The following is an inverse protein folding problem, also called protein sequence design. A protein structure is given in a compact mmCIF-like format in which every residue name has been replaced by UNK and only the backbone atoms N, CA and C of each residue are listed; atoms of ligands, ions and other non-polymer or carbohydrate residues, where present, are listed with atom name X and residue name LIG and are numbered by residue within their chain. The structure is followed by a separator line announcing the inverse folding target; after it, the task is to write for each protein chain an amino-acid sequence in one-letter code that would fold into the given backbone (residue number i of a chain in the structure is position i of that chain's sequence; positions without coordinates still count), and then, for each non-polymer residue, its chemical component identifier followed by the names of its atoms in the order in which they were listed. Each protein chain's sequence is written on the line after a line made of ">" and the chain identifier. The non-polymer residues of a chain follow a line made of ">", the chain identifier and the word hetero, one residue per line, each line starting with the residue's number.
data_IF_396739793404
#
_entry.id   IF_396739793404
#
_cell.length_a   1.000
_cell.length_b   1.000
_cell.length_c   1.000
_cell.angle_alpha   90.00
_cell.angle_beta   90.00
_cell.angle_gamma   90.00
#
_symmetry.space_group_name_H-M   'P 1'
#
loop_
_entity.id
_entity.type
_entity.pdbx_description
1 polymer ?
#
# COMPACT_ATOMS: atom_id res chain seq x y z
N UNK A 1 -23.22 0.33 4.16
CA UNK A 1 -21.76 0.30 5.70
C UNK A 1 -21.45 1.79 5.29
N UNK A 2 -21.76 3.00 5.81
CA UNK A 2 -21.02 4.48 5.56
C UNK A 2 -19.48 4.38 6.16
N UNK A 3 -18.91 4.66 5.50
CA UNK A 3 -17.29 4.59 5.61
C UNK A 3 -16.84 5.89 5.19
N UNK A 4 -16.08 6.69 5.71
CA UNK A 4 -15.19 7.89 5.16
C UNK A 4 -13.45 7.30 5.26
N UNK A 5 -12.97 7.55 4.56
CA UNK A 5 -11.22 7.31 4.46
C UNK A 5 -10.67 8.94 3.82
N UNK A 6 -9.82 8.98 4.46
CA UNK A 6 -9.06 10.44 4.10
C UNK A 6 -7.07 10.66 4.20
N UNK A 7 -6.98 10.69 3.30
CA UNK A 7 -5.41 10.38 3.30
C UNK A 7 -4.93 12.07 2.67
N UNK A 8 -3.97 12.56 2.94
CA UNK A 8 -3.07 13.80 3.04
C UNK A 8 -1.72 13.32 2.19
N UNK A 9 -0.99 13.76 1.29
CA UNK A 9 0.04 13.77 0.45
C UNK A 9 0.76 15.03 0.08
N UNK A 10 1.54 15.43 1.23
CA UNK A 10 2.62 16.59 1.05
C UNK A 10 3.72 15.93 -0.28
N UNK A 11 3.64 17.31 -1.09
CA UNK A 11 4.54 16.53 -2.04
C UNK A 11 5.23 18.21 -2.90
N UNK A 12 6.29 18.66 -2.18
CA UNK A 12 7.09 19.90 -1.51
C UNK A 12 6.23 20.78 -1.49
N UNK A 13 5.98 22.36 -2.23
CA UNK A 13 5.46 23.01 -1.50
C UNK A 13 3.98 22.53 -2.11
N UNK A 14 3.30 21.67 -1.51
CA UNK A 14 1.92 21.39 -2.28
C UNK A 14 1.35 20.31 -1.00
N UNK A 15 0.18 20.38 -0.85
CA UNK A 15 -0.24 18.95 -0.30
C UNK A 15 -1.68 19.07 -1.17
N UNK A 16 -1.47 17.50 -1.53
CA UNK A 16 -3.05 17.06 -2.10
C UNK A 16 -3.76 16.08 -1.29
N UNK A 17 -5.16 16.59 -0.30
CA UNK A 17 -5.80 15.63 0.77
C UNK A 17 -6.48 14.69 -0.71
N UNK A 18 -7.32 13.88 -0.34
CA UNK A 18 -7.71 12.25 -1.17
C UNK A 18 -8.87 12.16 0.45
N UNK A 19 -10.33 12.52 -0.51
CA UNK A 19 -10.71 12.06 0.58
C UNK A 19 -12.52 10.98 -0.61
N UNK A 20 -12.20 9.65 0.41
CA UNK A 20 -12.82 8.92 0.01
C UNK A 20 -14.42 8.38 0.97
N UNK A 21 -15.51 8.90 0.25
CA UNK A 21 -16.97 8.30 1.41
C UNK A 21 -17.96 7.80 0.79
N UNK A 22 -18.56 6.90 1.23
CA UNK A 22 -19.86 6.08 1.40
C UNK A 22 -20.77 6.65 2.20
N UNK A 23 -22.05 6.70 1.96
CA UNK A 23 -23.06 6.51 2.95
C UNK A 23 -23.98 5.39 2.90
N UNK A 24 -24.04 4.67 1.86
CA UNK A 24 -25.21 3.55 1.93
C UNK A 24 -24.60 2.32 1.09
N UNK A 25 -23.43 2.09 0.49
CA UNK A 25 -22.41 1.05 -0.30
C UNK A 25 -22.66 1.00 -1.19
N UNK A 26 -24.04 1.80 -1.90
CA UNK A 26 -24.16 1.71 -3.47
C UNK A 26 -23.10 3.15 -3.76
N UNK A 27 -23.04 4.20 -3.84
CA UNK A 27 -22.38 5.27 -3.94
C UNK A 27 -21.15 5.59 -3.58
N UNK A 28 -20.20 5.78 -3.95
CA UNK A 28 -18.50 6.44 -3.53
C UNK A 28 -18.51 7.85 -3.87
N UNK A 29 -17.98 8.80 -3.28
CA UNK A 29 -17.18 9.97 -3.51
C UNK A 29 -16.06 10.16 -3.06
N UNK A 30 -15.57 10.06 -4.31
CA UNK A 30 -13.78 10.78 -4.01
C UNK A 30 -13.63 12.25 -4.59
N UNK A 31 -13.14 12.75 -3.68
CA UNK A 31 -13.28 14.18 -3.02
C UNK A 31 -11.91 14.53 -3.09
N UNK A 32 -10.65 14.94 -4.10
CA UNK A 32 -9.26 15.25 -4.43
C UNK A 32 -9.69 17.38 -4.01
N UNK A 33 -8.74 17.43 -3.10
CA UNK A 33 -8.20 18.95 -2.64
C UNK A 33 -6.73 19.38 -3.06
N UNK A 34 -6.32 20.70 -3.33
CA UNK A 34 -4.58 20.42 -3.50
C UNK A 34 -4.82 22.01 -2.80
N UNK A 35 -3.14 22.13 -1.95
CA UNK A 35 -3.11 23.66 -1.81
C UNK A 35 -1.86 24.00 -1.59
N UNK A 36 -0.93 25.14 -1.40
CA UNK A 36 0.07 25.08 -1.23
C UNK A 36 0.17 25.24 0.16
N UNK A 37 1.48 24.93 0.70
CA UNK A 37 1.89 25.21 2.56
C UNK A 37 1.36 26.18 3.04
N UNK A 38 0.57 26.25 4.40
CA UNK A 38 0.13 27.26 5.19
C UNK A 38 -1.19 28.03 4.39
N UNK A 39 -1.57 27.48 3.26
CA UNK A 39 -3.10 28.35 2.48
C UNK A 39 -3.80 27.08 2.27
N UNK A 40 -4.25 26.90 2.85
CA UNK A 40 -5.41 25.41 2.52
C UNK A 40 -6.64 26.50 2.62
N UNK A 41 -6.81 27.56 2.84
CA UNK A 41 -8.43 28.55 2.91
C UNK A 41 -8.48 28.22 1.53
N UNK A 42 -7.50 28.41 0.50
CA UNK A 42 -7.42 29.06 -1.05
C UNK A 42 -6.94 27.24 -2.36
N UNK A 43 -7.31 26.86 -2.19
CA UNK A 43 -6.73 25.20 -2.81
C UNK A 43 -6.79 26.03 -4.17
N UNK A 44 -5.69 25.56 -4.74
CA UNK A 44 -5.07 25.63 -5.80
C UNK A 44 -5.39 24.32 -6.68
N UNK A 45 -6.49 23.55 -6.75
CA UNK A 45 -7.40 22.24 -7.54
C UNK A 45 -8.16 21.65 -6.28
N UNK A 46 -9.09 21.67 -7.41
CA UNK A 46 -10.66 20.76 -6.51
C UNK A 46 -11.36 20.14 -7.64
N UNK A 47 -11.67 18.84 -7.00
CA UNK A 47 -12.60 18.22 -7.74
C UNK A 47 -13.67 16.86 -6.97
N UNK A 48 -14.91 16.77 -7.14
CA UNK A 48 -15.54 15.75 -6.69
C UNK A 48 -16.12 14.78 -7.56
N UNK A 49 -15.92 13.85 -7.74
CA UNK A 49 -16.54 12.48 -8.71
C UNK A 49 -17.67 11.73 -7.59
N UNK A 50 -18.50 11.64 -7.83
CA UNK A 50 -19.43 10.17 -7.31
C UNK A 50 -19.84 9.35 -8.45
N UNK A 51 -20.27 8.27 -7.83
CA UNK A 51 -19.90 7.23 -9.17
C UNK A 51 -20.26 5.95 -7.83
N UNK A 52 -20.83 5.57 -8.97
CA UNK A 52 -21.49 3.36 -8.08
C UNK A 52 -20.26 2.78 -7.59
N UNK A 53 -20.20 2.19 -6.49
CA UNK A 53 -19.32 1.21 -5.73
C UNK A 53 -18.68 0.50 -7.04
N UNK A 54 -19.83 -0.32 -7.88
CA UNK A 54 -18.74 -1.40 -9.15
C UNK A 54 -17.99 -0.55 -9.77
N UNK A 55 -18.27 0.56 -10.16
CA UNK A 55 -17.61 1.23 -11.34
C UNK A 55 -16.16 1.68 -10.72
N UNK A 56 -15.96 1.56 -9.46
CA UNK A 56 -14.59 1.78 -8.96
C UNK A 56 -13.31 1.37 -9.66
N UNK A 57 -13.29 0.24 -10.08
CA UNK A 57 -12.32 -0.54 -10.62
C UNK A 57 -12.28 -0.15 -12.12
N UNK A 58 -12.74 0.47 -12.64
CA UNK A 58 -13.29 1.18 -14.01
C UNK A 58 -12.41 2.50 -13.89
N UNK A 59 -13.00 3.22 -13.31
CA UNK A 59 -12.74 4.20 -12.99
C UNK A 59 -11.17 4.40 -12.23
N UNK A 60 -10.06 3.51 -11.50
CA UNK A 60 -8.93 3.43 -11.36
C UNK A 60 -8.03 3.27 -12.56
N UNK A 61 -8.29 2.43 -13.19
CA UNK A 61 -7.92 2.27 -15.06
C UNK A 61 -7.75 3.57 -15.80
N UNK A 62 -9.09 4.24 -15.96
CA UNK A 62 -9.16 5.77 -16.32
C UNK A 62 -8.40 6.16 -16.00
N UNK A 63 -8.70 6.59 -14.74
CA UNK A 63 -7.42 7.87 -13.64
C UNK A 63 -6.09 7.46 -14.23
N UNK A 64 -5.82 6.42 -13.72
CA UNK A 64 -3.94 6.34 -14.30
C UNK A 64 -3.78 6.06 -15.21
N UNK A 65 -4.48 5.80 -16.32
CA UNK A 65 -4.07 6.29 -18.10
C UNK A 65 -4.08 7.37 -18.17
N UNK A 66 -5.36 8.08 -17.80
CA UNK A 66 -4.85 9.56 -17.83
C UNK A 66 -3.87 10.04 -17.69
N UNK A 67 -4.04 10.17 -16.24
CA UNK A 67 -2.52 10.97 -15.55
C UNK A 67 -1.50 10.39 -16.00
N UNK A 68 -0.99 8.94 -16.33
CA UNK A 68 0.12 8.96 -17.34
C UNK A 68 0.36 9.43 -18.62
N UNK A 69 -1.11 10.20 -19.30
CA UNK A 69 -0.73 10.45 -20.76
C UNK A 69 -0.58 12.08 -20.72
N UNK A 70 -1.01 12.30 -19.51
CA UNK A 70 -0.10 13.61 -18.67
C UNK A 70 0.69 14.06 -18.67
N UNK A 71 1.00 12.74 -17.92
CA UNK A 71 2.47 13.09 -17.71
C UNK A 71 3.39 13.30 -18.84
N UNK A 72 3.60 12.21 -20.07
CA UNK A 72 4.33 12.29 -21.10
C UNK A 72 3.97 13.74 -21.63
N UNK A 73 2.56 14.30 -21.37
CA UNK A 73 2.31 15.72 -22.78
C UNK A 73 2.86 16.61 -21.96
N UNK A 74 3.15 16.69 -20.54
CA UNK A 74 3.42 18.14 -19.88
C UNK A 74 5.30 17.96 -19.60
N UNK A 75 5.67 17.07 -20.50
CA UNK A 75 6.94 16.62 -19.79
C UNK A 75 7.65 16.17 -18.31
N UNK A 76 6.58 16.15 -17.78
CA UNK A 76 6.91 15.72 -15.83
C UNK A 76 7.03 13.99 -16.01
N UNK A 77 8.23 13.97 -16.21
CA UNK A 77 8.19 12.39 -15.54
C UNK A 77 7.79 12.55 -14.64
N UNK A 78 7.00 11.39 -13.94
CA UNK A 78 6.12 11.13 -12.93
C UNK A 78 7.67 11.03 -11.80
N UNK A 79 7.56 12.12 -10.51
CA UNK A 79 8.95 12.31 -9.99
C UNK A 79 9.03 10.90 -9.39
N UNK A 80 10.24 10.36 -9.93
CA UNK A 80 10.40 9.18 -8.60
C UNK A 80 10.68 9.85 -7.62
N UNK A 81 9.83 9.76 -6.59
CA UNK A 81 10.37 10.59 -4.93
C UNK A 81 11.30 10.05 -5.03
N UNK A 82 12.37 11.59 -5.04
CA UNK A 82 14.16 11.53 -4.25
C UNK A 82 14.26 10.08 -2.97
N UNK A 83 15.10 9.84 -3.20
CA UNK A 83 15.25 8.72 -2.21
C UNK A 83 15.06 9.41 -1.13
N UNK A 84 15.43 10.52 -0.89
CA UNK A 84 15.29 11.39 0.55
C UNK A 84 13.59 11.72 0.65
N UNK A 85 12.98 12.19 0.22
CA UNK A 85 12.04 11.69 0.21
C UNK A 85 10.71 10.23 0.30
N UNK A 86 11.18 9.64 -0.11
CA UNK A 86 10.73 8.27 0.09
C UNK A 86 11.13 7.71 1.07
N UNK A 87 12.59 8.31 1.83
CA UNK A 87 12.77 7.91 3.01
C UNK A 87 11.93 8.69 4.64
N UNK A 88 11.26 9.78 3.69
CA UNK A 88 10.80 10.29 5.07
C UNK A 88 9.20 9.70 4.87
N UNK A 89 8.85 9.74 3.61
CA UNK A 89 7.26 8.98 3.44
C UNK A 89 6.92 7.29 3.99
N UNK A 90 8.43 6.69 4.13
CA UNK A 90 8.64 5.28 3.99
C UNK A 90 9.92 5.24 5.24
N UNK A 91 9.73 5.26 6.25
CA UNK A 91 11.38 5.06 6.95
C UNK A 91 12.12 3.91 6.65
N UNK A 92 11.42 2.74 6.27
CA UNK A 92 11.74 1.54 5.67
C UNK A 92 11.73 1.04 4.60
N UNK A 93 12.02 2.14 3.63
CA UNK A 93 12.47 2.05 2.56
C UNK A 93 13.74 1.52 2.10
N UNK A 94 13.72 0.10 1.27
CA UNK A 94 15.13 -0.17 0.92
C UNK A 94 15.72 -0.68 2.04
N UNK A 95 15.23 -1.31 3.19
CA UNK A 95 15.74 -1.98 4.64
C UNK A 95 15.50 -3.33 4.23
N UNK A 96 16.15 -4.12 4.87
CA UNK A 96 16.29 -5.39 5.08
C UNK A 96 14.50 -6.35 5.62
N UNK A 97 14.05 -7.01 5.21
CA UNK A 97 12.99 -7.56 5.40
C UNK A 97 13.88 -8.76 6.83
N UNK A 98 13.47 -8.26 8.17
CA UNK A 98 14.72 -9.81 8.77
C UNK A 98 13.92 -10.61 9.27
N UNK A 99 14.21 -11.65 9.75
CA UNK A 99 12.79 -12.94 10.02
C UNK A 99 11.70 -13.12 11.08
N UNK A 100 11.66 -11.71 11.98
CA UNK A 100 10.37 -11.50 12.43
C UNK A 100 9.39 -10.41 12.02
N UNK A 101 10.33 -9.64 11.20
CA UNK A 101 9.22 -8.64 10.30
C UNK A 101 8.45 -9.54 9.03
N UNK A 102 8.92 -10.63 9.15
CA UNK A 102 8.04 -11.47 7.94
C UNK A 102 7.05 -12.87 8.59
N UNK A 103 7.54 -13.29 9.28
CA UNK A 103 6.57 -13.71 10.63
C UNK A 103 5.48 -12.57 10.90
N UNK A 104 5.72 -11.94 11.43
CA UNK A 104 4.42 -11.05 11.58
C UNK A 104 3.67 -10.08 10.27
N UNK A 105 4.06 -9.92 9.40
CA UNK A 105 3.76 -9.98 8.23
C UNK A 105 2.57 -10.53 7.47
N UNK A 106 3.28 -11.98 7.80
CA UNK A 106 2.32 -13.42 7.32
C UNK A 106 0.69 -13.39 8.53
N UNK A 107 1.21 -13.08 9.82
CA UNK A 107 0.17 -13.07 10.44
C UNK A 107 -0.61 -12.13 10.15
N UNK A 108 -0.24 -10.83 9.70
CA UNK A 108 -1.34 -9.97 10.19
C UNK A 108 -1.96 -9.80 8.61
N UNK A 109 -1.79 -10.73 7.59
CA UNK A 109 -1.81 -10.43 6.59
C UNK A 109 -3.16 -11.32 6.37
N UNK A 110 -3.03 -12.81 7.10
CA UNK A 110 -3.79 -13.80 7.57
C UNK A 110 -4.96 -13.30 8.78
N UNK A 111 -4.57 -12.33 9.88
CA UNK A 111 -5.75 -11.77 10.34
C UNK A 111 -6.78 -10.95 9.66
N UNK A 112 -6.08 -10.50 8.11
CA UNK A 112 -7.18 -10.16 7.53
C UNK A 112 -6.61 -8.32 7.23
N UNK A 113 -5.70 -8.07 7.95
CA UNK A 113 -4.62 -6.53 7.61
C UNK A 113 -4.42 -6.46 6.47
N UNK A 114 -4.75 -5.14 6.20
CA UNK A 114 -4.90 -5.00 4.46
C UNK A 114 -3.42 -4.19 4.69
N UNK A 115 -2.96 -5.06 3.20
CA UNK A 115 -1.56 -4.57 2.47
C UNK A 115 -1.06 -2.59 2.86
N UNK A 116 -1.78 -2.14 2.89
CA UNK A 116 -1.76 -1.17 3.16
C UNK A 116 -1.31 -0.47 4.67
N UNK A 117 -2.08 -0.62 5.63
CA UNK A 117 -2.30 -1.04 6.99
C UNK A 117 -1.07 -1.41 7.08
N UNK A 118 -0.59 -2.72 7.03
CA UNK A 118 0.88 -3.61 6.61
C UNK A 118 2.07 -2.75 6.36
N UNK A 119 1.74 -1.88 5.34
CA UNK A 119 2.82 -0.95 4.78
C UNK A 119 3.45 0.36 5.77
N UNK A 120 2.20 0.70 5.95
CA UNK A 120 2.02 1.98 7.11
C UNK A 120 3.00 2.00 8.48
N UNK A 121 2.74 0.69 8.62
CA UNK A 121 3.21 -0.23 10.14
C UNK A 121 4.94 -0.16 10.02
N UNK A 122 5.26 -0.46 8.69
CA UNK A 122 7.38 -0.68 8.76
C UNK A 122 7.69 -0.15 7.97
N UNK A 123 6.78 1.50 7.87
CA UNK A 123 7.42 2.29 6.87
C UNK A 123 7.82 2.01 5.72
N UNK A 124 6.69 0.79 5.14
CA UNK A 124 7.17 0.28 3.37
C UNK A 124 6.28 0.59 2.10
N UNK A 125 6.67 1.05 1.36
CA UNK A 125 5.45 1.07 0.39
C UNK A 125 4.32 -0.47 0.23
N UNK A 126 3.29 -0.10 -0.47
CA UNK A 126 2.65 -1.38 -0.34
C UNK A 126 2.59 -2.66 -1.08
N UNK A 127 3.80 -1.97 -2.08
CA UNK A 127 4.50 -2.75 -3.17
C UNK A 127 5.33 -3.85 -2.77
N UNK A 128 6.41 -3.02 -1.86
CA UNK A 128 7.40 -3.98 -1.20
C UNK A 128 6.60 -5.21 -0.24
N UNK A 129 5.80 -5.01 0.43
CA UNK A 129 4.71 -5.60 1.36
C UNK A 129 4.14 -6.79 0.24
N UNK A 130 3.64 -6.30 -0.86
CA UNK A 130 3.22 -7.24 -2.18
C UNK A 130 4.39 -7.99 -2.80
N UNK A 131 5.25 -7.91 -2.78
CA UNK A 131 6.69 -8.65 -3.34
C UNK A 131 6.89 -9.56 -2.75
N UNK A 132 7.14 -8.99 -1.32
CA UNK A 132 7.61 -9.93 0.04
C UNK A 132 6.66 -11.16 0.27
N UNK A 133 5.60 -10.79 0.50
CA UNK A 133 4.54 -11.59 0.60
C UNK A 133 4.82 -13.20 -0.80
N UNK A 134 4.59 -12.18 -1.52
CA UNK A 134 4.75 -13.44 -2.57
C UNK A 134 6.20 -14.53 -2.44
N UNK A 135 7.23 -13.72 -2.18
CA UNK A 135 8.43 -14.34 -2.11
C UNK A 135 7.84 -15.26 -0.70
N UNK A 136 7.49 -15.11 0.18
CA UNK A 136 7.15 -16.12 0.89
C UNK A 136 5.83 -16.78 0.62
N UNK A 137 5.48 -17.03 -0.32
CA UNK A 137 4.47 -18.16 -1.20
C UNK A 137 3.18 -17.51 -0.61
N UNK A 138 2.23 -16.05 -0.50
CA UNK A 138 1.02 -15.63 -0.03
C UNK A 138 0.70 -14.92 -1.07
N UNK A 139 -0.47 -15.39 -1.84
CA UNK A 139 -1.16 -14.65 -2.72
C UNK A 139 -2.03 -13.36 -2.01
N UNK A 140 -1.52 -12.11 -2.38
CA UNK A 140 -2.61 -11.16 -1.89
C UNK A 140 -3.63 -11.28 -2.61
N UNK A 141 -4.49 -11.86 -3.68
CA UNK A 141 -5.67 -11.91 -4.25
C UNK A 141 -6.11 -13.19 -3.84
N UNK A 142 -5.13 -14.13 -3.14
CA UNK A 142 -5.93 -15.63 -2.51
C UNK A 142 -5.80 -15.34 -0.64
N UNK A 143 -6.24 -14.22 0.17
CA UNK A 143 -5.55 -14.26 1.39
C UNK A 143 -5.82 -15.89 2.05
N UNK A 144 -6.66 -16.48 1.73
CA UNK A 144 -7.66 -17.46 1.99
C UNK A 144 -5.72 -19.00 1.96
N UNK A 145 -5.22 -18.84 0.96
CA UNK A 145 -4.31 -19.62 0.50
C UNK A 145 -3.18 -19.77 1.69
N UNK A 146 -2.98 -20.54 2.05
CA UNK A 146 -1.52 -21.18 2.76
C UNK A 146 -0.50 -21.89 2.19
N UNK A 147 0.88 -21.51 1.84
CA UNK A 147 1.33 -22.42 1.14
C UNK A 147 1.77 -24.10 2.24
N UNK A 148 2.01 -24.88 1.80
CA UNK A 148 1.76 -26.65 2.66
C UNK A 148 2.92 -26.13 3.59
N UNK A 149 4.10 -25.80 3.35
CA UNK A 149 4.82 -25.18 5.14
C UNK A 149 4.48 -25.23 5.58
N UNK A 150 3.10 -24.23 5.45
CA UNK A 150 2.69 -23.48 6.71
C UNK A 150 2.71 -21.70 7.12
N UNK A 151 1.69 -21.35 7.50
CA UNK A 151 1.83 -20.14 6.90
C UNK A 151 2.64 -19.24 8.77
N UNK A 152 3.25 -20.00 9.09
CA UNK A 152 3.71 -19.54 10.39
C UNK A 152 4.72 -20.83 10.57
N UNK A 153 5.96 -21.25 9.74
CA UNK A 153 6.39 -22.18 9.77
C UNK A 153 7.64 -21.80 10.55
N UNK A 154 8.28 -21.96 11.56
CA UNK A 154 9.77 -21.76 12.03
C UNK A 154 10.68 -22.43 10.95
N UNK A 155 10.26 -23.64 10.54
CA UNK A 155 11.03 -24.47 9.77
C UNK A 155 11.81 -23.77 8.48
N UNK A 156 11.53 -22.75 8.16
CA UNK A 156 11.87 -21.63 7.26
C UNK A 156 13.56 -20.94 7.76
N UNK A 157 13.13 -20.72 9.09
CA UNK A 157 14.52 -20.09 9.55
C UNK A 157 15.41 -21.02 10.64
N UNK A 158 14.74 -22.08 11.52
CA UNK A 158 15.42 -23.16 11.64
C UNK A 158 17.05 -23.60 10.80
N UNK A 159 17.94 -23.39 11.12
CA UNK A 159 19.40 -23.65 10.60
C UNK A 159 18.98 -25.46 11.32
N UNK A 160 19.16 -26.42 10.12
CA UNK A 160 19.05 -27.67 10.51
C UNK A 160 19.88 -28.46 11.93
N UNK A 161 21.01 -27.40 12.05
CA UNK A 161 22.14 -27.59 13.39
C UNK A 161 21.33 -27.15 14.89
N UNK A 162 20.33 -26.15 14.83
CA UNK A 162 18.88 -26.19 15.42
C UNK A 162 18.08 -26.81 16.16
N UNK A 163 17.53 -27.77 15.02
CA UNK A 163 16.65 -28.60 15.15
C UNK A 163 17.47 -30.04 16.03
N UNK A 164 18.05 -30.58 16.02
CA UNK A 164 19.04 -31.87 16.59
C UNK A 164 18.38 -32.69 15.14
N UNK A 165 19.83 -32.27 14.30
CA UNK A 165 20.09 -33.76 13.41
C UNK A 165 19.77 -35.43 14.76
N UNK A 166 19.20 -36.06 14.34
CA UNK A 166 19.02 -37.13 14.71
C UNK A 166 19.74 -37.68 13.69
N UNK A 167 20.98 -38.23 13.80
CA UNK A 167 21.43 -39.07 13.75
C UNK A 167 20.50 -40.41 13.40
N UNK A 168 20.04 -40.71 12.04
CA UNK A 168 20.00 -42.26 11.71
C UNK A 168 21.20 -43.15 11.65
N UNK A 169 21.42 -44.15 11.78
CA UNK A 169 21.52 -45.36 12.47
C UNK A 169 22.78 -45.72 10.90
#
# INVERSE_FOLDING_TARGET
>A
MAFRHLNELPLGDKVFRIEVASEDDREVTLTLTGWREGNSANPVASGKLRLPVEDVASLRIALNRALRALAIVADVSEPIPDRDVLRELYPGHGAPWVPQHEEELVRRFHDGETVARIAARYGRTPDSVRTKLRELGHDPRRPEYCPPDGCLSWSRYASPTLLGAAANE
#
